data_IF_248131489669
#
_entry.id   IF_248131489669
#
_cell.length_a   1.000
_cell.length_b   1.000
_cell.length_c   1.000
_cell.angle_alpha   90.00
_cell.angle_beta   90.00
_cell.angle_gamma   90.00
#
_symmetry.space_group_name_H-M   'P 1'
#
loop_
_entity.id
_entity.type
_entity.pdbx_description
1 polymer ?
#
# COMPACT_ATOMS: atom_id res chain seq x y z
N UNK A 1 -4.84 -0.24 -13.90
CA UNK A 1 -5.76 -1.13 -14.11
C UNK A 1 -6.74 -1.58 -14.72
N UNK A 2 -7.77 -0.52 -14.07
CA UNK A 2 -9.06 -0.90 -14.46
C UNK A 2 -9.13 -0.21 -16.21
N UNK A 3 -8.74 1.79 -15.81
CA UNK A 3 -8.66 2.02 -17.23
C UNK A 3 -8.22 0.83 -18.34
N UNK A 4 -7.14 0.38 -18.33
CA UNK A 4 -6.42 -0.91 -19.26
C UNK A 4 -7.51 -1.87 -19.64
N UNK A 5 -7.87 -2.92 -18.67
CA UNK A 5 -8.77 -3.67 -18.99
C UNK A 5 -10.37 -3.21 -19.33
N UNK A 6 -10.65 -1.86 -18.97
CA UNK A 6 -11.86 -1.50 -19.13
C UNK A 6 -11.58 -0.96 -21.17
N UNK A 7 -10.65 -0.46 -21.36
CA UNK A 7 -10.28 -0.11 -22.82
C UNK A 7 -10.31 -1.63 -24.01
N UNK A 8 -10.51 -2.88 -23.25
CA UNK A 8 -9.88 -3.92 -23.83
C UNK A 8 -11.59 -5.11 -23.34
N UNK A 9 -12.40 -4.30 -22.55
CA UNK A 9 -13.54 -4.96 -22.86
C UNK A 9 -13.56 -6.08 -21.60
N UNK A 10 -12.51 -6.34 -21.01
CA UNK A 10 -12.38 -7.21 -19.88
C UNK A 10 -12.22 -7.25 -18.82
N UNK A 11 -12.59 -5.79 -18.24
CA UNK A 11 -13.14 -5.86 -16.65
C UNK A 11 -13.70 -6.91 -16.19
N UNK A 12 -14.62 -6.99 -16.81
CA UNK A 12 -16.18 -7.97 -16.39
C UNK A 12 -15.42 -9.01 -15.65
N UNK A 13 -14.59 -10.01 -16.21
CA UNK A 13 -13.94 -11.08 -16.47
C UNK A 13 -13.35 -10.67 -15.00
N UNK A 14 -12.22 -9.77 -14.88
CA UNK A 14 -12.27 -9.37 -13.31
C UNK A 14 -12.98 -9.53 -12.24
N UNK A 15 -14.11 -8.74 -12.44
CA UNK A 15 -15.28 -8.93 -11.13
C UNK A 15 -15.76 -9.44 -11.57
N UNK A 16 -16.43 -10.52 -12.07
CA UNK A 16 -17.34 -11.32 -11.86
C UNK A 16 -17.04 -12.52 -12.00
N UNK A 17 -16.07 -13.09 -13.08
CA UNK A 17 -14.85 -14.10 -12.59
C UNK A 17 -15.59 -15.01 -14.55
N UNK A 18 -14.92 -15.61 -14.96
CA UNK A 18 -15.21 -17.01 -15.64
C UNK A 18 -15.78 -18.13 -14.62
N UNK A 19 -16.85 -18.71 -15.35
CA UNK A 19 -17.33 -19.78 -14.69
C UNK A 19 -17.20 -20.94 -15.84
N UNK A 20 -16.29 -21.53 -15.43
CA UNK A 20 -16.08 -22.90 -15.84
C UNK A 20 -17.11 -24.10 -15.91
N UNK A 21 -17.25 -24.75 -16.64
CA UNK A 21 -18.61 -26.25 -17.07
C UNK A 21 -18.20 -26.88 -15.50
N UNK A 22 -19.12 -27.39 -14.93
CA UNK A 22 -18.95 -28.39 -13.83
C UNK A 22 -18.51 -29.56 -14.15
N UNK A 23 -18.54 -29.90 -15.58
CA UNK A 23 -18.15 -31.23 -16.26
C UNK A 23 -18.23 -31.28 -17.76
N UNK A 24 -17.68 -32.13 -18.85
CA UNK A 24 -17.89 -32.45 -19.34
C UNK A 24 -19.45 -32.57 -20.34
N UNK A 25 -20.34 -33.51 -19.10
CA UNK A 25 -21.46 -33.70 -20.19
C UNK A 25 -22.35 -32.44 -19.63
N UNK A 26 -22.52 -31.10 -19.06
CA UNK A 26 -23.14 -30.07 -18.65
C UNK A 26 -22.31 -29.25 -20.37
N UNK A 27 -21.12 -28.91 -20.44
CA UNK A 27 -20.76 -28.48 -21.53
C UNK A 27 -21.51 -29.05 -22.68
N UNK A 28 -21.79 -30.36 -23.20
CA UNK A 28 -22.39 -31.37 -23.91
C UNK A 28 -23.64 -30.93 -23.89
N UNK A 29 -24.65 -30.54 -22.83
CA UNK A 29 -26.02 -30.15 -23.01
C UNK A 29 -26.05 -28.70 -23.51
N UNK A 30 -25.12 -28.13 -23.43
CA UNK A 30 -25.30 -26.43 -23.97
C UNK A 30 -25.73 -26.65 -25.61
N UNK A 31 -26.71 -25.59 -25.22
CA UNK A 31 -26.97 -25.00 -27.16
C UNK A 31 -25.41 -24.57 -27.64
N UNK A 32 -25.48 -24.83 -28.95
CA UNK A 32 -24.19 -24.38 -29.79
C UNK A 32 -24.23 -22.39 -29.74
N UNK A 33 -25.41 -21.70 -28.93
CA UNK A 33 -25.26 -20.12 -28.66
C UNK A 33 -24.41 -20.13 -27.49
N UNK A 34 -24.84 -21.05 -26.53
CA UNK A 34 -24.20 -20.89 -25.10
C UNK A 34 -23.20 -21.14 -25.19
N UNK A 35 -22.23 -22.23 -26.40
CA UNK A 35 -21.18 -22.85 -25.94
C UNK A 35 -20.17 -21.81 -26.88
N UNK A 36 -21.19 -21.17 -27.78
CA UNK A 36 -20.18 -19.91 -28.18
C UNK A 36 -19.76 -18.51 -27.21
N UNK A 37 -20.61 -18.03 -26.40
CA UNK A 37 -20.65 -17.19 -25.49
C UNK A 37 -19.83 -17.81 -24.47
N UNK A 38 -19.57 -18.87 -24.16
CA UNK A 38 -18.91 -19.73 -22.90
C UNK A 38 -16.93 -19.76 -23.46
N UNK A 39 -16.91 -20.18 -24.73
CA UNK A 39 -15.88 -19.45 -25.53
C UNK A 39 -15.30 -18.16 -25.68
N UNK A 40 -16.29 -17.63 -25.79
CA UNK A 40 -16.15 -15.80 -25.63
C UNK A 40 -15.81 -15.43 -24.46
N UNK A 41 -16.44 -15.79 -23.21
CA UNK A 41 -15.95 -15.64 -22.11
C UNK A 41 -14.64 -15.83 -21.55
N UNK A 42 -14.40 -16.90 -21.92
CA UNK A 42 -12.90 -17.48 -21.69
C UNK A 42 -11.95 -16.90 -22.47
N UNK A 43 -11.71 -16.50 -23.73
CA UNK A 43 -10.98 -15.70 -24.50
C UNK A 43 -10.63 -14.03 -23.92
N UNK A 44 -11.94 -13.71 -23.40
CA UNK A 44 -11.94 -12.52 -22.39
C UNK A 44 -11.09 -12.47 -21.20
N UNK A 45 -11.58 -13.61 -20.39
CA UNK A 45 -10.65 -13.83 -19.41
C UNK A 45 -9.24 -13.96 -19.20
N UNK A 46 -9.06 -15.14 -20.42
CA UNK A 46 -7.48 -15.74 -20.48
C UNK A 46 -6.71 -13.92 -21.30
N UNK A 47 -7.42 -13.28 -21.74
CA UNK A 47 -6.50 -12.07 -22.42
C UNK A 47 -6.60 -10.67 -21.09
N UNK A 48 -7.87 -10.47 -20.26
CA UNK A 48 -7.58 -9.90 -18.87
C UNK A 48 -6.35 -10.50 -18.06
N UNK A 49 -6.43 -12.00 -18.17
CA UNK A 49 -5.12 -11.98 -17.44
C UNK A 49 -3.81 -12.08 -17.81
N UNK A 50 -3.65 -11.80 -19.02
CA UNK A 50 -2.90 -12.28 -20.07
C UNK A 50 -2.03 -10.52 -19.42
N UNK A 51 -2.66 -9.64 -19.70
CA UNK A 51 -2.74 -7.84 -19.34
C UNK A 51 -2.34 -7.73 -17.43
N UNK A 52 -2.94 -8.89 -16.96
CA UNK A 52 -2.40 -8.66 -15.28
C UNK A 52 -1.28 -8.87 -15.35
N UNK A 53 -0.60 -10.25 -15.93
CA UNK A 53 0.71 -10.58 -15.71
C UNK A 53 1.26 -9.24 -16.93
N UNK A 54 1.26 -8.89 -17.52
CA UNK A 54 2.33 -7.86 -18.71
C UNK A 54 2.43 -6.51 -17.44
N UNK A 55 1.39 -6.34 -16.91
CA UNK A 55 0.68 -5.22 -16.02
C UNK A 55 1.70 -5.29 -14.65
N UNK A 56 2.46 -6.17 -13.88
CA UNK A 56 2.75 -6.40 -12.75
C UNK A 56 4.19 -6.64 -12.74
N UNK A 57 4.92 -6.17 -11.62
CA UNK A 57 6.43 -6.29 -11.56
C UNK A 57 6.51 -8.03 -11.41
N UNK A 58 8.08 -8.56 -11.53
CA UNK A 58 8.56 -9.74 -10.79
C UNK A 58 8.02 -10.18 -9.69
N UNK A 59 8.12 -9.43 -8.61
CA UNK A 59 7.58 -9.82 -7.62
C UNK A 59 5.87 -10.09 -7.18
N UNK A 60 5.22 -9.29 -7.53
CA UNK A 60 3.66 -9.27 -7.83
C UNK A 60 3.49 -10.77 -8.80
N UNK A 61 3.91 -10.68 -10.16
CA UNK A 61 4.01 -11.94 -10.91
C UNK A 61 4.59 -13.46 -10.52
N UNK A 62 5.22 -13.30 -9.62
CA UNK A 62 5.33 -14.67 -8.85
C UNK A 62 4.25 -15.14 -7.83
N UNK A 63 3.84 -14.13 -7.50
CA UNK A 63 2.48 -14.59 -6.48
C UNK A 63 1.09 -14.61 -7.22
N UNK A 64 0.79 -14.68 -8.34
CA UNK A 64 0.02 -14.69 -9.03
C UNK A 64 0.28 -16.07 -10.31
N UNK A 65 1.55 -16.83 -10.74
CA UNK A 65 1.95 -16.91 -11.48
C UNK A 65 1.16 -18.45 -12.05
N UNK A 66 0.49 -18.92 -10.74
CA UNK A 66 -0.52 -20.04 -10.75
C UNK A 66 -1.92 -19.80 -10.91
N UNK A 67 -1.92 -18.69 -11.12
CA UNK A 67 -3.56 -18.57 -11.22
C UNK A 67 -4.09 -18.48 -12.74
N UNK A 68 -5.24 -19.15 -12.89
CA UNK A 68 -6.10 -19.80 -14.09
C UNK A 68 -6.93 -18.72 -14.45
N UNK A 69 -7.21 -18.09 -13.85
CA UNK A 69 -8.23 -17.00 -14.29
C UNK A 69 -8.16 -15.34 -13.79
N UNK A 70 -8.47 -14.28 -14.59
CA UNK A 70 -8.21 -13.04 -14.20
C UNK A 70 -8.40 -12.97 -13.19
N UNK A 71 -9.76 -13.45 -12.76
CA UNK A 71 -10.21 -13.00 -11.44
C UNK A 71 -9.50 -13.35 -10.02
N UNK A 72 -8.81 -14.89 -10.37
CA UNK A 72 -8.11 -15.28 -9.01
C UNK A 72 -7.19 -14.71 -9.09
N UNK A 73 -6.04 -14.24 -9.80
CA UNK A 73 -4.81 -13.31 -10.23
C UNK A 73 -4.97 -12.12 -9.64
N UNK A 74 -6.65 -11.36 -9.91
CA UNK A 74 -6.37 -9.66 -8.87
C UNK A 74 -7.04 -9.83 -8.00
N UNK A 75 -7.71 -11.41 -7.29
CA UNK A 75 -7.88 -10.98 -6.14
C UNK A 75 -7.04 -11.45 -4.80
N UNK A 76 -5.95 -12.58 -5.34
CA UNK A 76 -4.37 -12.68 -4.88
C UNK A 76 -3.75 -11.62 -4.65
N UNK A 77 -3.65 -10.77 -5.96
CA UNK A 77 -2.97 -9.23 -5.74
C UNK A 77 -3.89 -8.06 -4.90
N UNK A 78 -4.82 -8.47 -4.49
CA UNK A 78 -5.54 -7.17 -3.59
C UNK A 78 -5.07 -7.93 -2.32
N UNK A 79 -5.37 -9.27 -2.00
CA UNK A 79 -5.22 -9.93 -0.96
C UNK A 79 -3.65 -9.78 -0.30
N UNK A 80 -2.23 -9.97 -1.12
CA UNK A 80 -1.15 -9.09 -1.20
C UNK A 80 -1.05 -7.79 -0.72
N UNK A 81 -1.85 -6.93 -1.70
CA UNK A 81 -1.66 -5.16 -1.08
C UNK A 81 -2.34 -5.24 0.05
N UNK A 82 -3.60 -5.51 0.60
CA UNK A 82 -4.28 -5.58 1.94
C UNK A 82 -2.93 -6.01 3.04
N UNK A 83 -2.27 -7.44 2.75
CA UNK A 83 -1.26 -7.56 3.71
C UNK A 83 -0.13 -6.47 3.85
N UNK A 84 -0.11 -5.79 3.01
CA UNK A 84 1.31 -4.68 2.69
C UNK A 84 0.81 -3.51 3.16
N UNK A 85 -0.90 -3.13 3.64
CA UNK A 85 -1.25 -2.22 4.16
C UNK A 85 -1.34 -2.17 5.83
N UNK A 86 -1.99 -3.76 6.35
CA UNK A 86 -1.36 -3.94 7.36
C UNK A 86 -0.33 -4.09 7.70
N UNK A 87 0.96 -4.43 7.18
CA UNK A 87 1.95 -4.67 7.41
C UNK A 87 3.18 -2.90 7.91
N UNK A 88 1.98 -2.08 7.21
CA UNK A 88 2.13 -0.79 7.34
C UNK A 88 1.65 0.30 8.68
N UNK A 89 0.68 -0.19 8.90
CA UNK A 89 0.22 -0.03 9.57
C UNK A 89 0.23 -0.31 11.45
N UNK A 90 0.57 -1.45 11.31
CA UNK A 90 1.47 -2.22 12.39
C UNK A 90 2.92 -1.52 12.58
N UNK A 91 3.75 -1.41 11.56
CA UNK A 91 4.77 -0.40 10.99
C UNK A 91 4.72 1.04 12.14
N UNK A 92 3.71 1.91 11.68
CA UNK A 92 3.31 3.06 12.18
C UNK A 92 2.88 3.24 13.50
N UNK A 93 2.38 1.91 13.94
CA UNK A 93 2.29 1.91 15.67
C UNK A 93 3.25 2.24 16.15
N UNK A 94 4.37 1.24 15.92
CA UNK A 94 5.66 1.24 16.62
C UNK A 94 6.35 2.39 16.41
N UNK A 95 5.77 3.11 15.22
CA UNK A 95 6.97 4.08 14.72
C UNK A 95 6.23 5.49 15.87
N UNK A 96 5.18 5.75 16.15
CA UNK A 96 4.44 6.83 16.56
C UNK A 96 4.53 6.41 18.00
N UNK A 97 5.35 4.93 18.44
CA UNK A 97 5.45 4.98 20.01
C UNK A 97 7.02 5.28 20.47
N UNK A 98 7.88 5.19 18.89
CA UNK A 98 9.23 5.32 19.37
C UNK A 98 9.18 6.95 18.85
N UNK A 99 8.74 7.89 18.26
CA UNK A 99 8.10 9.16 18.38
C UNK A 99 8.35 9.94 19.44
N UNK A 100 7.13 9.28 20.46
CA UNK A 100 7.09 9.67 21.58
C UNK A 100 7.97 9.36 22.60
N UNK A 101 8.68 8.59 22.57
CA UNK A 101 9.20 8.40 22.95
C UNK A 101 10.89 8.64 22.93
N UNK A 102 11.08 9.34 21.68
CA UNK A 102 12.04 9.75 21.36
C UNK A 102 12.62 11.07 22.09
N UNK A 103 13.92 11.38 23.12
CA UNK A 103 14.56 12.28 23.79
C UNK A 103 15.85 12.33 23.29
N UNK A 104 16.57 13.61 23.79
CA UNK A 104 17.57 14.60 23.28
C UNK A 104 18.98 13.61 24.59
N UNK A 105 19.76 12.51 24.13
CA UNK A 105 20.79 11.94 24.85
C UNK A 105 21.55 13.29 25.10
N UNK A 106 22.19 13.10 26.66
CA UNK A 106 23.23 13.94 26.74
C UNK A 106 24.16 13.99 26.62
N UNK A 107 24.77 13.39 25.63
CA UNK A 107 25.81 12.79 24.45
C UNK A 107 25.64 13.47 23.00
N UNK A 108 24.49 13.44 22.83
CA UNK A 108 24.20 13.71 21.50
C UNK A 108 24.50 15.38 21.19
N UNK A 109 24.30 16.05 20.32
CA UNK A 109 24.29 17.57 19.69
C UNK A 109 23.01 17.59 19.06
N UNK A 110 22.76 18.43 19.30
CA UNK A 110 21.32 19.52 18.35
C UNK A 110 20.98 18.59 17.30
N UNK A 111 22.13 19.05 16.64
CA UNK A 111 21.84 18.39 14.87
C UNK A 111 21.56 16.89 15.09
N UNK A 112 22.24 15.67 15.34
CA UNK A 112 22.30 14.34 15.57
C UNK A 112 20.62 14.51 16.17
N UNK A 113 20.18 15.17 17.08
CA UNK A 113 18.94 14.47 17.39
C UNK A 113 18.11 15.15 16.72
N UNK A 114 17.80 16.37 16.38
CA UNK A 114 17.35 16.86 15.07
C UNK A 114 17.15 15.54 13.51
N UNK A 115 18.53 15.62 14.02
CA UNK A 115 18.54 14.72 12.20
C UNK A 115 17.66 12.96 12.79
N UNK A 116 18.08 12.82 13.71
CA UNK A 116 16.76 11.87 14.74
C UNK A 116 15.94 11.61 14.35
N UNK A 117 15.09 12.67 14.73
CA UNK A 117 13.41 13.11 15.06
C UNK A 117 13.05 12.93 13.56
N UNK A 118 13.65 13.56 12.44
CA UNK A 118 13.44 13.92 11.06
C UNK A 118 13.62 12.65 10.88
N UNK A 119 14.51 11.54 10.68
CA UNK A 119 14.27 10.33 10.44
C UNK A 119 12.73 9.71 10.63
N UNK A 120 12.77 9.67 11.92
CA UNK A 120 11.55 8.56 12.49
C UNK A 120 10.08 9.41 11.74
N UNK A 121 9.74 11.01 11.66
CA UNK A 121 8.98 11.39 10.77
C UNK A 121 8.88 10.95 9.65
N UNK A 122 10.15 11.16 8.89
CA UNK A 122 10.17 10.31 7.14
C UNK A 122 9.73 9.01 7.55
N UNK A 123 9.92 8.51 8.54
CA UNK A 123 9.07 7.16 7.79
C UNK A 123 8.01 7.20 8.41
N UNK A 124 7.18 7.54 8.82
CA UNK A 124 6.09 8.07 10.04
C UNK A 124 5.00 8.38 8.15
N UNK A 125 5.79 9.23 7.76
CA UNK A 125 5.50 9.89 6.34
C UNK A 125 5.37 8.73 5.29
N UNK A 126 6.16 8.21 4.89
CA UNK A 126 6.63 6.55 4.35
C UNK A 126 5.31 5.64 4.41
N UNK A 127 5.01 5.67 6.04
CA UNK A 127 4.02 4.49 6.03
C UNK A 127 2.01 5.15 6.30
N UNK A 128 2.26 6.08 5.66
CA UNK A 128 1.09 6.74 5.28
C UNK A 128 0.16 7.85 6.55
N UNK A 129 1.22 8.31 7.75
CA UNK A 129 1.14 9.41 8.36
C UNK A 129 1.74 10.59 7.51
N UNK A 130 0.63 11.80 7.88
CA UNK A 130 1.22 13.05 7.22
C UNK A 130 0.90 13.78 8.92
N UNK A 131 2.80 13.77 9.11
CA UNK A 131 3.03 14.51 10.14
C UNK A 131 3.35 16.14 9.65
N UNK A 132 2.45 17.18 10.35
CA UNK A 132 2.75 18.41 9.74
C UNK A 132 4.61 18.77 10.55
N UNK A 133 5.25 19.73 9.71
CA UNK A 133 6.66 20.70 10.57
C UNK A 133 6.57 20.78 11.83
N UNK A 134 5.31 21.88 12.28
CA UNK A 134 5.01 22.60 13.62
C UNK A 134 5.44 21.24 14.49
N UNK A 135 4.44 20.21 14.20
CA UNK A 135 4.06 19.12 15.32
C UNK A 135 5.90 18.57 15.29
N UNK A 136 6.61 18.62 14.25
CA UNK A 136 7.83 18.07 14.49
C UNK A 136 8.87 18.88 14.90
N UNK A 137 8.80 20.22 15.32
CA UNK A 137 9.37 21.28 15.50
C UNK A 137 8.97 21.35 16.79
N UNK A 138 8.04 20.88 17.34
CA UNK A 138 7.36 21.29 18.68
C UNK A 138 8.00 19.70 19.26
N UNK A 139 7.79 18.34 18.95
CA UNK A 139 8.87 17.51 19.49
C UNK A 139 10.22 17.86 19.89
N UNK A 140 10.75 18.20 18.82
CA UNK A 140 12.03 18.65 19.27
C UNK A 140 11.87 19.37 20.49
N UNK A 141 11.60 20.39 20.70
CA UNK A 141 11.17 21.94 21.57
C UNK A 141 11.19 21.27 22.56
N UNK A 142 10.36 19.92 23.16
CA UNK A 142 9.66 19.25 24.31
C UNK A 142 10.58 18.40 24.65
N UNK A 143 11.30 17.86 23.82
CA UNK A 143 12.58 16.71 24.53
C UNK A 143 13.84 16.85 24.21
N UNK A 144 14.50 18.24 23.94
CA UNK A 144 15.71 18.54 23.87
C UNK A 144 15.81 18.21 25.78
N UNK A 145 17.21 18.66 26.40
CA UNK A 145 17.23 18.45 27.84
C UNK A 145 17.63 19.79 27.85
N UNK A 146 17.43 20.09 29.11
CA UNK A 146 17.33 21.11 29.77
C UNK A 146 18.39 21.96 29.91
N UNK A 147 19.08 21.72 29.73
CA UNK A 147 20.77 22.42 29.18
C UNK A 147 20.49 23.93 27.94
N UNK A 148 19.30 23.41 27.35
CA UNK A 148 18.65 24.54 25.95
C UNK A 148 17.43 24.94 26.03
N UNK A 149 16.76 24.84 27.95
CA UNK A 149 15.75 25.89 28.35
C UNK A 149 15.93 27.39 27.69
N UNK A 150 16.51 27.84 27.76
CA UNK A 150 17.20 29.47 27.28
C UNK A 150 16.67 29.42 25.93
N UNK A 151 17.15 28.81 25.30
CA UNK A 151 16.88 28.15 23.43
C UNK A 151 15.62 28.38 22.86
N UNK A 152 14.70 27.40 23.44
CA UNK A 152 13.91 26.86 23.56
C UNK A 152 12.39 28.05 23.83
N UNK A 153 12.60 28.78 24.85
CA UNK A 153 11.87 29.66 24.86
C UNK A 153 12.23 31.27 23.65
N UNK A 154 13.52 31.16 23.44
CA UNK A 154 13.56 32.23 22.33
C UNK A 154 13.14 31.71 21.04
N UNK A 155 12.91 30.43 20.64
CA UNK A 155 12.49 30.38 19.62
C UNK A 155 10.92 30.51 19.79
N UNK A 156 10.24 29.48 20.43
CA UNK A 156 8.78 30.12 20.90
C UNK A 156 8.30 31.12 20.64
N UNK A 157 8.96 32.05 21.80
CA UNK A 157 8.61 33.62 21.29
C UNK A 157 8.96 34.56 20.09
N UNK A 158 9.91 33.91 19.31
CA UNK A 158 10.17 34.56 18.27
C UNK A 158 9.57 34.25 16.91
N UNK A 159 8.91 32.80 16.85
CA UNK A 159 8.60 32.40 15.50
C UNK A 159 6.67 32.13 15.95
N UNK A 160 6.39 32.35 17.21
CA UNK A 160 4.76 32.06 17.63
C UNK A 160 4.12 31.50 17.25
N UNK A 161 5.12 29.82 17.82
CA UNK A 161 4.55 28.68 17.72
C UNK A 161 3.72 28.34 18.82
N UNK A 162 2.97 29.19 19.25
CA UNK A 162 1.94 29.00 20.55
C UNK A 162 0.16 28.64 19.31
#
# INVERSE_FOLDING_TARGET
>A
MKALLGSQDCWDMVVKGYVEPENAAAEAALTNEEKKVLRDALKRDQRALYYIFQAVDESNFEKIAEATTAKQAWETLQKSLQGVEKAKKVRLQSLRTEFEMLKMKTTESIDDYVSRVKAVANEMKRNGEALGEVRVMEKILRSLIRKFDYVVVAIEESKDLT
#
